data_IF_317488543927
#
_entry.id   IF_317488543927
#
_cell.length_a   1.000
_cell.length_b   1.000
_cell.length_c   1.000
_cell.angle_alpha   90.00
_cell.angle_beta   90.00
_cell.angle_gamma   90.00
#
_symmetry.space_group_name_H-M   'P 1'
#
loop_
_entity.id
_entity.type
_entity.pdbx_description
1 polymer ?
#
# COMPACT_ATOMS: atom_id res chain seq x y z
N UNK A 1 -19.49 -23.81 14.50
CA UNK A 1 -17.96 -22.87 15.08
C UNK A 1 -18.60 -21.35 15.10
N UNK A 2 -18.66 -21.39 17.33
CA UNK A 2 -19.04 -20.28 17.67
C UNK A 2 -18.22 -19.08 17.22
N UNK A 3 -18.90 -17.73 17.27
CA UNK A 3 -17.89 -16.77 17.29
C UNK A 3 -17.62 -16.28 18.90
N UNK A 4 -15.89 -16.50 19.01
CA UNK A 4 -15.92 -16.30 20.51
C UNK A 4 -14.95 -14.91 20.74
N UNK A 5 -15.77 -14.07 20.61
CA UNK A 5 -15.23 -12.51 20.46
C UNK A 5 -13.90 -12.63 21.72
N UNK A 6 -12.57 -13.08 21.37
CA UNK A 6 -11.52 -12.98 21.79
C UNK A 6 -11.74 -11.25 22.57
N UNK A 7 -11.18 -11.44 24.11
CA UNK A 7 -10.75 -10.17 24.75
C UNK A 7 -10.03 -9.58 23.68
N UNK A 8 -9.72 -7.89 23.97
CA UNK A 8 -8.78 -7.11 23.72
C UNK A 8 -7.42 -7.96 24.33
N UNK A 9 -7.34 -8.12 25.44
CA UNK A 9 -6.08 -8.51 26.51
C UNK A 9 -5.67 -10.32 25.26
N UNK A 10 -6.87 -10.93 25.27
CA UNK A 10 -6.45 -12.22 24.84
C UNK A 10 -5.36 -12.28 23.43
N UNK A 11 -6.03 -10.81 22.58
CA UNK A 11 -5.44 -10.70 21.18
C UNK A 11 -4.20 -10.19 21.11
N UNK A 12 -3.50 -9.32 22.57
CA UNK A 12 -2.40 -8.90 22.67
C UNK A 12 -1.24 -9.40 23.43
N UNK A 13 -1.90 -10.77 24.15
CA UNK A 13 -1.17 -11.57 24.69
C UNK A 13 -0.49 -12.65 23.50
N UNK A 14 -1.65 -13.24 22.74
CA UNK A 14 -1.67 -13.65 20.97
C UNK A 14 -0.63 -13.02 20.25
N UNK A 15 -0.44 -12.03 20.14
CA UNK A 15 0.25 -11.34 19.39
C UNK A 15 1.80 -11.10 20.09
N UNK A 16 1.59 -11.10 21.30
CA UNK A 16 3.20 -11.09 21.86
C UNK A 16 3.60 -11.96 22.06
N UNK A 17 3.18 -13.05 22.30
CA UNK A 17 3.54 -14.64 21.78
C UNK A 17 3.96 -14.84 20.10
N UNK A 18 3.49 -14.17 19.56
CA UNK A 18 3.55 -14.56 17.91
C UNK A 18 4.99 -13.60 17.44
N UNK A 19 5.23 -12.96 18.21
CA UNK A 19 6.57 -12.27 17.84
C UNK A 19 6.21 -11.41 16.78
N UNK A 20 7.56 -10.50 15.99
CA UNK A 20 7.71 -9.61 15.27
C UNK A 20 7.20 -10.04 14.01
N UNK A 21 5.97 -9.21 12.83
CA UNK A 21 6.02 -10.03 11.85
C UNK A 21 6.40 -8.34 11.06
N UNK A 22 7.52 -7.97 11.30
CA UNK A 22 8.40 -6.13 10.61
C UNK A 22 8.93 -6.87 9.57
N UNK A 23 9.28 -8.59 9.16
CA UNK A 23 9.54 -8.61 7.85
C UNK A 23 8.79 -9.09 6.90
N UNK A 24 7.63 -9.37 7.50
CA UNK A 24 6.55 -9.71 6.60
C UNK A 24 5.77 -8.36 5.99
N UNK A 25 5.63 -7.54 7.22
CA UNK A 25 5.33 -6.15 6.60
C UNK A 25 5.90 -5.42 6.25
N UNK A 26 7.31 -5.27 6.14
CA UNK A 26 8.33 -4.49 5.29
C UNK A 26 8.30 -4.93 3.67
N UNK A 27 8.20 -6.38 3.54
CA UNK A 27 8.09 -6.94 2.51
C UNK A 27 6.75 -6.57 1.37
N UNK A 28 6.02 -7.18 2.04
CA UNK A 28 4.64 -6.50 1.70
C UNK A 28 4.46 -4.99 1.31
N UNK A 29 5.04 -3.89 2.05
CA UNK A 29 4.67 -2.21 2.01
C UNK A 29 5.74 -2.27 0.94
N UNK A 30 7.20 -2.63 0.29
CA UNK A 30 8.07 -2.76 -0.42
C UNK A 30 7.47 -3.31 -1.80
N UNK A 31 6.66 -4.68 -1.85
CA UNK A 31 5.76 -5.30 -3.35
C UNK A 31 5.01 -3.97 -3.60
N UNK A 32 4.02 -3.58 -2.43
CA UNK A 32 2.92 -2.52 -3.12
C UNK A 32 3.66 -1.38 -3.51
N UNK A 33 4.43 -0.53 -2.99
CA UNK A 33 5.67 1.01 -3.20
C UNK A 33 5.63 0.16 -4.57
N UNK A 34 6.94 -0.77 -4.92
CA UNK A 34 7.28 -1.17 -6.48
C UNK A 34 6.25 -1.13 -7.44
N UNK A 35 4.92 -1.67 -7.09
CA UNK A 35 3.86 -1.54 -7.97
C UNK A 35 2.78 -0.68 -8.22
N UNK A 36 3.22 0.20 -7.18
CA UNK A 36 2.27 1.50 -7.53
C UNK A 36 3.69 2.55 -7.94
N UNK A 37 4.95 2.05 -8.00
CA UNK A 37 5.70 3.27 -8.83
C UNK A 37 5.77 2.60 -10.20
N UNK A 38 5.88 1.47 -10.38
CA UNK A 38 5.36 0.45 -11.79
C UNK A 38 4.35 1.12 -12.73
N UNK A 39 3.16 1.13 -12.13
CA UNK A 39 1.93 1.34 -12.41
C UNK A 39 1.49 3.00 -12.76
N UNK A 40 2.15 3.50 -11.99
CA UNK A 40 1.96 5.31 -11.90
C UNK A 40 2.50 5.80 -12.78
N UNK A 41 4.08 5.50 -13.40
CA UNK A 41 4.80 5.78 -14.65
C UNK A 41 3.26 5.81 -15.85
N UNK A 42 3.18 4.78 -16.26
CA UNK A 42 2.46 4.70 -17.82
C UNK A 42 0.90 5.85 -17.21
N UNK A 43 0.23 5.71 -16.38
CA UNK A 43 -0.63 6.03 -15.59
C UNK A 43 -0.64 7.50 -16.00
N UNK A 44 0.47 8.35 -15.16
CA UNK A 44 0.90 9.58 -15.38
C UNK A 44 1.24 10.12 -16.61
N UNK A 45 2.00 9.53 -17.34
CA UNK A 45 2.35 9.76 -18.88
C UNK A 45 0.82 9.85 -19.74
N UNK A 46 -0.08 8.77 -19.64
CA UNK A 46 -1.67 8.75 -20.31
C UNK A 46 -1.96 9.84 -19.82
N UNK A 47 -2.66 10.09 -18.47
CA UNK A 47 -3.55 11.50 -18.43
C UNK A 47 -2.49 12.57 -18.93
N UNK A 48 -1.66 13.00 -18.45
CA UNK A 48 -0.57 14.29 -18.76
C UNK A 48 -0.93 14.59 -20.18
N UNK A 49 -0.73 13.67 -21.14
CA UNK A 49 -0.51 13.62 -22.65
C UNK A 49 -2.32 13.80 -22.80
N UNK A 50 -3.16 13.04 -22.30
CA UNK A 50 -4.86 13.26 -22.84
C UNK A 50 -4.96 14.58 -22.49
N UNK A 51 -4.73 15.37 -21.40
CA UNK A 51 -5.14 16.52 -20.89
C UNK A 51 -3.93 17.83 -20.89
N UNK A 52 -3.19 17.76 -21.55
CA UNK A 52 -2.27 19.05 -21.78
C UNK A 52 -1.57 18.75 -23.31
N UNK A 53 -1.22 17.18 -23.68
CA UNK A 53 -0.69 17.48 -24.84
C UNK A 53 0.74 17.46 -24.87
N UNK A 54 1.34 18.06 -25.82
CA UNK A 54 3.30 18.56 -25.74
C UNK A 54 3.63 19.42 -25.63
N UNK A 55 2.68 20.24 -24.52
CA UNK A 55 3.14 21.22 -23.73
C UNK A 55 4.02 20.75 -22.39
N UNK A 56 5.39 20.62 -22.98
CA UNK A 56 6.54 19.97 -21.77
C UNK A 56 6.29 19.92 -20.39
N UNK A 57 6.14 21.37 -20.07
CA UNK A 57 6.04 21.94 -18.71
C UNK A 57 4.76 21.03 -18.30
N UNK A 58 3.74 21.55 -18.37
CA UNK A 58 2.51 20.95 -17.51
C UNK A 58 2.48 19.39 -17.96
N UNK A 59 2.95 18.80 -19.13
CA UNK A 59 3.20 17.37 -18.88
C UNK A 59 4.06 16.87 -17.94
N UNK A 60 5.38 17.30 -18.22
CA UNK A 60 5.99 16.98 -16.81
C UNK A 60 5.58 16.90 -15.76
N UNK A 61 4.88 18.29 -14.59
CA UNK A 61 4.27 18.53 -13.75
C UNK A 61 3.23 17.60 -13.47
N UNK A 62 2.58 16.98 -14.13
CA UNK A 62 1.19 16.44 -14.22
C UNK A 62 1.68 14.89 -14.14
N UNK A 63 2.40 14.84 -14.92
CA UNK A 63 2.88 13.20 -14.82
C UNK A 63 3.90 12.84 -13.66
N UNK A 64 4.27 13.55 -12.96
CA UNK A 64 4.78 13.57 -11.77
C UNK A 64 4.06 13.41 -10.85
N UNK A 65 2.78 14.13 -10.57
CA UNK A 65 1.58 14.33 -9.69
C UNK A 65 1.16 13.14 -9.82
N UNK A 66 0.75 12.91 -10.95
CA UNK A 66 -0.16 11.67 -11.17
C UNK A 66 0.84 9.93 -10.62
N UNK A 67 1.83 10.43 -10.82
CA UNK A 67 2.67 9.55 -10.75
C UNK A 67 3.22 8.98 -8.85
N UNK A 68 3.38 10.31 -8.06
CA UNK A 68 3.77 10.64 -7.25
C UNK A 68 2.21 9.76 -6.73
N UNK A 69 0.72 10.43 -7.03
CA UNK A 69 -0.64 10.30 -6.31
C UNK A 69 -0.55 8.71 -6.39
N UNK A 70 -0.43 8.21 -7.56
CA UNK A 70 -0.73 6.53 -7.59
C UNK A 70 0.18 5.87 -6.70
N UNK A 71 1.68 6.57 -6.69
CA UNK A 71 2.73 5.37 -5.85
C UNK A 71 2.08 5.51 -4.42
N UNK A 72 1.76 6.42 -4.23
CA UNK A 72 1.20 6.78 -2.24
C UNK A 72 -0.33 5.92 -2.34
N UNK A 73 -1.24 6.07 -3.20
CA UNK A 73 -2.32 5.05 -2.99
C UNK A 73 -2.06 3.47 -3.23
N UNK A 74 -0.97 3.12 -3.94
CA UNK A 74 -1.16 1.65 -3.42
C UNK A 74 -0.06 1.24 -2.38
N UNK A 75 0.61 2.24 -2.18
CA UNK A 75 1.39 1.92 -0.67
C UNK A 75 0.31 2.30 0.56
N UNK A 76 -0.54 3.36 0.60
CA UNK A 76 -1.28 2.84 1.67
C UNK A 76 -2.15 1.61 1.43
N UNK A 77 -2.62 1.34 0.17
CA UNK A 77 -3.32 -0.22 0.59
C UNK A 77 -2.21 -1.13 1.01
N UNK A 78 -1.37 -1.12 0.60
CA UNK A 78 -0.02 -2.17 0.96
C UNK A 78 -0.05 -2.20 2.54
N UNK A 79 0.52 -0.94 3.26
CA UNK A 79 0.31 -0.77 4.30
C UNK A 79 -1.12 -1.56 5.31
N UNK A 80 -2.18 -1.09 5.09
CA UNK A 80 -3.52 -1.46 5.38
C UNK A 80 -3.68 -3.03 4.88
N UNK A 81 -2.98 -3.91 3.78
CA UNK A 81 -3.17 -5.23 3.66
C UNK A 81 -1.99 -5.77 4.50
N UNK A 82 -1.01 -5.57 4.47
CA UNK A 82 0.51 -5.24 5.51
C UNK A 82 0.02 -5.80 7.21
N UNK A 83 -1.14 -4.84 7.30
CA UNK A 83 -1.47 -4.71 8.46
C UNK A 83 -2.27 -5.41 9.11
N UNK A 84 -2.80 -5.95 8.32
CA UNK A 84 -3.66 -6.42 8.48
C UNK A 84 -3.53 -8.08 8.44
N UNK A 85 -2.57 -8.54 8.00
CA UNK A 85 -2.39 -9.69 7.26
C UNK A 85 -1.36 -9.83 8.89
N UNK A 86 -0.81 -9.06 9.39
CA UNK A 86 0.10 -8.58 10.40
C UNK A 86 -0.49 -9.32 11.73
N UNK A 87 -2.06 -8.13 11.85
CA UNK A 87 -2.83 -8.45 13.20
C UNK A 87 -3.74 -9.73 12.87
N UNK A 88 -4.23 -10.33 11.83
CA UNK A 88 -4.51 -11.52 11.68
C UNK A 88 -3.95 -12.33 12.34
N UNK A 89 -4.02 -12.56 13.76
CA UNK A 89 -3.82 -14.17 14.79
C UNK A 89 -4.54 -15.13 14.04
N UNK A 90 -3.79 -16.34 13.39
CA UNK A 90 -4.77 -17.47 12.75
C UNK A 90 -4.83 -18.34 14.13
N UNK A 91 -6.15 -17.59 14.77
CA UNK A 91 -6.76 -18.56 16.11
C UNK A 91 -7.43 -19.44 15.27
#
# INVERSE_FOLDING_TARGET
MTKRWTTVKEYMDAQNELGSCKKEFQDSVSRSFKFGAAAGVPCGLYVAYKHYGFNIRPFAAKSLAVWITTTVCFSCVGIITATYNCLRVKM
#
